data_IF_644309155416
#
_entry.id   IF_644309155416
#
_cell.length_a   1.000
_cell.length_b   1.000
_cell.length_c   1.000
_cell.angle_alpha   90.00
_cell.angle_beta   90.00
_cell.angle_gamma   90.00
#
_symmetry.space_group_name_H-M   'P 1'
#
loop_
_entity.id
_entity.type
_entity.pdbx_description
1 polymer ?
#
# COMPACT_ATOMS: atom_id res chain seq x y z
N UNK A 1 65.08 4.52 20.68
CA UNK A 1 64.67 4.05 21.43
C UNK A 1 62.76 4.22 21.39
N UNK A 2 62.21 3.17 20.55
CA UNK A 2 61.00 2.70 20.58
C UNK A 2 59.59 3.47 20.30
N UNK A 3 58.64 2.97 19.61
CA UNK A 3 58.11 1.62 18.63
C UNK A 3 57.14 2.26 17.85
N UNK A 4 56.68 1.44 16.80
CA UNK A 4 55.90 1.41 15.68
C UNK A 4 54.22 1.83 16.35
N UNK A 5 53.46 2.35 15.21
CA UNK A 5 52.81 1.43 14.43
C UNK A 5 50.80 2.42 14.70
N UNK A 6 50.27 2.98 13.45
CA UNK A 6 48.87 2.16 13.57
C UNK A 6 48.62 3.09 12.11
N UNK A 7 48.36 2.53 10.90
CA UNK A 7 47.63 2.64 9.54
C UNK A 7 46.43 1.77 9.67
N UNK A 8 45.35 2.30 8.65
CA UNK A 8 45.93 2.46 7.64
C UNK A 8 44.79 3.67 6.46
N UNK A 9 45.25 3.96 5.99
CA UNK A 9 45.31 3.91 4.25
C UNK A 9 43.92 4.03 3.47
N UNK A 10 43.54 5.21 2.51
CA UNK A 10 43.43 5.45 1.92
C UNK A 10 43.88 4.51 0.71
N UNK A 11 42.78 3.84 -0.72
CA UNK A 11 43.82 4.08 -1.70
C UNK A 11 42.18 3.16 -3.07
N UNK A 12 42.44 3.74 -3.57
CA UNK A 12 41.67 3.47 -5.28
C UNK A 12 42.45 2.80 -6.29
N UNK A 13 41.95 2.05 -7.21
CA UNK A 13 42.36 1.61 -8.10
C UNK A 13 42.98 0.05 -8.40
N UNK A 14 42.12 -0.59 -9.55
CA UNK A 14 42.18 -1.33 -10.37
C UNK A 14 43.20 -2.65 -10.81
N UNK A 15 42.73 -4.08 -11.23
CA UNK A 15 42.93 -4.43 -12.34
C UNK A 15 43.71 -5.73 -11.90
N UNK A 16 42.71 -6.96 -12.62
CA UNK A 16 43.39 -8.04 -13.55
C UNK A 16 43.25 -9.53 -12.90
N UNK A 17 42.88 -10.40 -12.63
CA UNK A 17 42.57 -11.66 -13.53
C UNK A 17 41.64 -12.72 -13.95
N UNK A 18 41.33 -13.57 -14.24
CA UNK A 18 40.72 -14.36 -14.20
C UNK A 18 40.32 -15.83 -13.75
N UNK A 19 39.86 -16.64 -12.98
CA UNK A 19 39.81 -18.14 -13.20
C UNK A 19 37.99 -18.38 -12.76
N UNK A 20 37.59 -19.86 -12.97
CA UNK A 20 36.29 -20.30 -13.70
C UNK A 20 35.65 -20.57 -12.55
N UNK A 21 33.94 -20.54 -12.43
CA UNK A 21 33.04 -21.82 -11.73
C UNK A 21 32.41 -21.36 -10.83
N UNK A 22 31.05 -21.23 -11.40
CA UNK A 22 29.69 -21.65 -10.65
C UNK A 22 28.20 -21.28 -11.31
N UNK A 23 27.84 -21.41 -12.23
CA UNK A 23 26.19 -21.37 -12.45
C UNK A 23 25.44 -21.24 -10.83
N UNK A 24 25.57 -20.43 -10.46
CA UNK A 24 24.48 -20.17 -8.86
C UNK A 24 23.03 -20.16 -10.27
N UNK A 25 22.28 -21.08 -10.44
CA UNK A 25 20.76 -21.09 -10.81
C UNK A 25 19.95 -20.37 -10.00
N UNK A 26 19.37 -19.68 -10.69
CA UNK A 26 17.88 -18.76 -10.04
C UNK A 26 16.55 -19.30 -8.92
N UNK A 27 16.72 -18.91 -7.77
CA UNK A 27 16.08 -19.63 -7.11
C UNK A 27 15.51 -18.46 -6.34
N UNK A 28 15.49 -17.27 -6.36
CA UNK A 28 15.02 -16.47 -5.88
C UNK A 28 13.29 -15.29 -6.05
N UNK A 29 13.70 -15.72 -7.72
CA UNK A 29 11.88 -15.64 -8.09
C UNK A 29 10.84 -16.30 -7.01
N UNK A 30 10.69 -17.54 -6.61
CA UNK A 30 10.08 -18.02 -5.74
C UNK A 30 9.65 -17.45 -4.39
N UNK A 31 11.04 -17.07 -3.62
CA UNK A 31 10.68 -16.11 -2.48
C UNK A 31 10.15 -14.68 -3.02
N UNK A 32 10.27 -14.14 -3.42
CA UNK A 32 10.02 -13.18 -3.90
C UNK A 32 8.23 -12.95 -4.75
N UNK A 33 8.05 -14.17 -5.43
CA UNK A 33 6.64 -14.33 -5.25
C UNK A 33 5.82 -14.89 -4.10
N UNK A 34 6.18 -15.55 -3.43
CA UNK A 34 5.71 -16.04 -2.00
C UNK A 34 5.85 -14.93 -1.26
N UNK A 35 6.15 -14.11 -0.85
CA UNK A 35 6.17 -12.68 -0.32
C UNK A 35 5.18 -11.96 -0.74
N UNK A 36 4.95 -11.57 -1.98
CA UNK A 36 4.48 -10.52 -2.49
C UNK A 36 2.84 -10.52 -2.58
N UNK A 37 2.53 -12.62 -2.74
CA UNK A 37 1.10 -12.96 -2.39
C UNK A 37 0.98 -13.09 -0.79
N UNK A 38 2.22 -13.26 -0.12
CA UNK A 38 2.06 -13.08 1.28
C UNK A 38 1.97 -11.45 1.72
N UNK A 39 2.43 -10.69 1.03
CA UNK A 39 2.21 -9.06 1.64
C UNK A 39 0.62 -8.65 0.82
N UNK A 40 0.25 -9.15 -0.37
CA UNK A 40 -1.33 -9.16 -0.99
C UNK A 40 -2.16 -9.63 -0.24
N UNK A 41 -2.09 -11.09 0.85
CA UNK A 41 -2.99 -11.82 1.53
C UNK A 41 -3.26 -11.10 3.05
N UNK A 42 -1.93 -10.19 3.13
CA UNK A 42 -2.10 -9.38 4.66
C UNK A 42 -3.07 -8.40 4.24
N UNK A 43 -2.73 -7.52 3.18
CA UNK A 43 -3.54 -6.35 2.55
C UNK A 43 -5.25 -6.34 2.94
N UNK A 44 -5.58 -7.37 1.69
CA UNK A 44 -7.16 -8.41 1.86
C UNK A 44 -7.24 -8.43 3.29
N UNK A 45 -6.60 -9.21 3.75
CA UNK A 45 -7.01 -9.40 5.27
C UNK A 45 -7.37 -8.41 6.15
N UNK A 46 -6.51 -7.11 5.91
CA UNK A 46 -6.61 -6.03 6.58
C UNK A 46 -8.28 -5.26 6.35
N UNK A 47 -7.90 -5.43 5.17
CA UNK A 47 -9.02 -4.19 4.23
C UNK A 47 -10.44 -4.90 4.92
N UNK A 48 -10.42 -6.55 4.38
CA UNK A 48 -11.32 -7.24 4.76
C UNK A 48 -11.97 -6.65 6.30
N UNK A 49 -10.87 -7.10 7.42
CA UNK A 49 -11.22 -7.07 8.90
C UNK A 49 -11.93 -5.48 8.77
N UNK A 50 -11.25 -4.53 8.29
CA UNK A 50 -11.83 -3.02 8.66
C UNK A 50 -13.52 -2.66 7.80
N UNK A 51 -13.66 -3.61 6.76
CA UNK A 51 -15.08 -3.49 6.33
C UNK A 51 -15.89 -4.13 6.89
N UNK A 52 -15.65 -5.48 7.87
CA UNK A 52 -16.57 -6.20 8.71
C UNK A 52 -16.41 -5.43 9.91
N UNK A 53 -15.57 -4.76 10.70
CA UNK A 53 -15.67 -3.79 11.42
C UNK A 53 -16.44 -2.74 11.42
N UNK A 54 -16.52 -2.04 10.07
CA UNK A 54 -17.66 -0.97 9.39
C UNK A 54 -18.88 -1.77 9.51
N UNK A 55 -19.10 -2.61 8.70
CA UNK A 55 -20.41 -3.05 9.00
C UNK A 55 -21.09 -3.33 10.10
N UNK A 56 -20.57 -3.81 11.07
CA UNK A 56 -20.58 -4.30 12.84
C UNK A 56 -20.91 -2.77 13.63
N UNK A 57 -20.36 -1.98 12.93
CA UNK A 57 -20.52 -0.69 13.36
C UNK A 57 -21.90 0.38 12.89
N UNK A 58 -22.45 -0.19 11.75
CA UNK A 58 -23.31 0.34 11.44
C UNK A 58 -24.89 0.36 12.43
N UNK A 59 -25.59 1.32 12.30
CA UNK A 59 -26.59 0.95 13.25
C UNK A 59 -28.23 1.37 12.06
N UNK A 60 -28.47 0.33 12.29
CA UNK A 60 -28.89 -1.10 12.74
C UNK A 60 -27.19 -1.78 12.11
N UNK A 61 -26.61 -2.82 13.20
CA UNK A 61 -25.81 -3.90 12.43
C UNK A 61 -26.08 -4.71 11.45
N UNK A 62 -24.67 -4.36 10.58
CA UNK A 62 -25.29 -5.05 8.95
C UNK A 62 -24.13 -6.61 9.39
N UNK A 63 -24.87 -7.30 9.18
CA UNK A 63 -24.21 -9.13 8.23
C UNK A 63 -24.17 -8.68 6.93
N UNK A 64 -22.81 -9.60 6.27
CA UNK A 64 -22.21 -9.86 4.83
C UNK A 64 -23.77 -9.92 4.32
N UNK A 65 -24.78 -10.87 4.65
CA UNK A 65 -25.77 -11.11 3.75
C UNK A 65 -26.84 -9.86 3.66
N UNK A 66 -26.54 -8.69 4.49
CA UNK A 66 -27.51 -7.71 4.04
C UNK A 66 -27.10 -6.83 3.39
N UNK A 67 -25.70 -6.76 3.67
CA UNK A 67 -24.79 -5.36 2.81
C UNK A 67 -25.33 -5.31 1.49
N UNK A 68 -25.85 -4.67 1.17
CA UNK A 68 -25.98 -3.94 -0.10
C UNK A 68 -24.89 -3.16 -0.98
N UNK A 69 -24.73 -2.65 -2.25
CA UNK A 69 -24.39 -1.66 -2.63
C UNK A 69 -23.87 -0.06 -1.93
N UNK A 70 -25.39 0.00 -1.55
CA UNK A 70 -24.77 1.63 -0.50
C UNK A 70 -24.61 1.14 0.42
N UNK A 71 -24.05 0.26 1.32
CA UNK A 71 -23.22 0.17 2.37
C UNK A 71 -22.03 0.42 1.92
N UNK A 72 -21.19 -0.49 1.04
CA UNK A 72 -19.76 -0.79 -0.02
C UNK A 72 -19.38 1.08 -0.40
N UNK A 73 -20.29 1.53 -0.70
CA UNK A 73 -20.29 3.10 -1.23
C UNK A 73 -20.09 4.23 0.30
N UNK A 74 -21.12 3.80 0.81
CA UNK A 74 -21.11 4.72 2.48
C UNK A 74 -18.89 4.67 3.14
N UNK A 75 -19.05 2.91 3.09
CA UNK A 75 -17.61 2.90 3.60
C UNK A 75 -16.73 2.92 2.56
N UNK A 76 -16.23 3.42 1.36
CA UNK A 76 -15.82 4.08 0.40
C UNK A 76 -15.67 5.67 1.18
N UNK A 77 -17.07 6.23 1.40
CA UNK A 77 -16.85 7.43 1.69
C UNK A 77 -16.44 7.68 3.17
N UNK A 78 -16.37 6.51 4.30
CA UNK A 78 -15.83 6.68 5.34
C UNK A 78 -14.09 6.63 5.01
N UNK A 79 -13.65 5.75 4.29
CA UNK A 79 -12.22 5.85 3.88
C UNK A 79 -11.50 6.90 3.39
N UNK A 80 -12.18 8.12 2.88
CA UNK A 80 -11.84 8.89 2.36
C UNK A 80 -11.98 10.12 3.79
N UNK A 81 -11.68 9.85 5.06
CA UNK A 81 -11.78 10.51 6.31
C UNK A 81 -10.27 10.43 6.60
N UNK A 82 -9.37 9.15 5.79
CA UNK A 82 -8.24 9.00 6.35
C UNK A 82 -7.52 9.35 5.07
N UNK A 83 -8.37 9.78 4.26
CA UNK A 83 -6.88 10.72 2.62
C UNK A 83 -5.96 11.05 3.16
N UNK A 84 -5.32 10.67 2.17
CA UNK A 84 -4.13 11.81 1.89
C UNK A 84 -3.80 13.02 0.59
N UNK A 85 -4.73 12.76 0.00
CA UNK A 85 -4.97 13.31 -1.34
C UNK A 85 -5.55 14.39 -1.19
N UNK A 86 -4.59 15.80 -1.24
CA UNK A 86 -5.73 17.07 -0.85
C UNK A 86 -6.68 17.20 -2.39
N UNK A 87 -7.55 17.15 -1.91
CA UNK A 87 -8.72 18.37 -3.35
C UNK A 87 -9.48 19.33 -3.24
N UNK A 88 -8.91 19.89 -4.18
CA UNK A 88 -8.98 21.34 -4.50
C UNK A 88 -10.84 21.64 -4.90
N UNK A 89 -11.11 22.32 -4.31
CA UNK A 89 -12.85 22.74 -4.62
C UNK A 89 -12.62 23.97 -5.85
N UNK A 90 -13.58 24.28 -6.78
CA UNK A 90 -13.71 25.41 -7.55
C UNK A 90 -13.44 26.46 -6.88
N UNK A 91 -13.91 26.69 -5.47
CA UNK A 91 -13.53 28.16 -5.00
C UNK A 91 -12.28 28.39 -4.29
N UNK A 92 -11.29 27.16 -4.17
CA UNK A 92 -10.06 27.09 -3.36
C UNK A 92 -9.27 28.19 -4.27
N UNK A 93 -8.74 29.22 -3.83
CA UNK A 93 -7.71 29.90 -4.12
C UNK A 93 -6.75 29.42 -5.05
N UNK A 94 -6.32 28.15 -4.36
CA UNK A 94 -5.44 27.20 -5.26
C UNK A 94 -5.78 26.60 -6.25
N UNK A 95 -6.97 26.36 -7.11
CA UNK A 95 -7.61 25.27 -8.09
C UNK A 95 -6.77 25.53 -8.73
N UNK A 96 -6.62 24.15 -9.43
CA UNK A 96 -5.58 24.22 -10.74
C UNK A 96 -4.43 24.45 -10.95
N UNK A 97 -3.66 24.72 -9.53
CA UNK A 97 -2.37 24.97 -9.32
C UNK A 97 -1.57 23.55 -9.27
N UNK A 98 -0.65 23.24 -9.62
CA UNK A 98 0.19 22.04 -9.43
C UNK A 98 0.88 21.91 -8.11
N UNK A 99 1.19 23.16 -7.81
CA UNK A 99 2.35 23.18 -6.49
C UNK A 99 1.75 24.50 -5.53
N UNK A 100 0.84 24.30 -4.91
CA UNK A 100 0.35 25.40 -3.92
C UNK A 100 0.85 25.90 -3.17
N UNK A 101 1.21 27.56 -3.20
CA UNK A 101 1.93 28.54 -2.25
C UNK A 101 0.97 28.45 -0.80
N UNK A 102 1.11 27.54 0.17
CA UNK A 102 0.54 27.70 1.50
C UNK A 102 -0.59 26.61 1.79
N UNK A 103 -1.09 26.10 2.84
CA UNK A 103 -1.81 25.53 3.34
C UNK A 103 -3.52 25.85 2.34
N UNK A 104 -4.15 25.22 2.39
CA UNK A 104 -5.77 25.72 1.92
C UNK A 104 -6.73 24.39 3.03
N UNK A 105 -8.14 24.98 2.98
CA UNK A 105 -9.12 24.13 3.92
C UNK A 105 -9.48 23.14 3.36
N UNK A 106 -9.14 22.81 2.01
CA UNK A 106 -9.70 21.45 1.21
C UNK A 106 -9.72 20.35 1.91
N UNK A 107 -10.46 19.78 1.59
CA UNK A 107 -10.39 18.15 2.51
C UNK A 107 -9.03 17.27 2.03
N UNK A 108 -8.63 16.24 2.66
CA UNK A 108 -8.29 15.31 2.28
C UNK A 108 -8.97 14.06 1.99
N UNK A 109 -8.66 13.73 0.81
CA UNK A 109 -9.78 12.59 0.26
C UNK A 109 -8.33 11.20 0.08
N UNK A 110 -9.32 9.91 -0.16
CA UNK A 110 -8.47 8.92 -0.56
C UNK A 110 -8.50 9.01 -2.35
N UNK A 111 -7.12 8.63 -3.09
CA UNK A 111 -7.19 8.47 -4.16
C UNK A 111 -7.62 7.56 -5.04
N UNK A 112 -8.40 7.76 -6.22
CA UNK A 112 -9.23 6.65 -6.48
C UNK A 112 -8.39 5.19 -7.18
N UNK A 113 -6.95 5.25 -7.23
CA UNK A 113 -6.24 4.16 -7.38
C UNK A 113 -6.55 3.59 -6.20
N UNK A 114 -6.54 3.98 -5.53
CA UNK A 114 -6.05 3.35 -3.91
C UNK A 114 -6.89 2.97 -3.48
N UNK A 115 -8.66 3.73 -3.80
CA UNK A 115 -9.77 3.13 -3.65
C UNK A 115 -10.09 1.47 -4.87
N UNK A 116 -9.93 1.59 -5.94
CA UNK A 116 -9.68 0.74 -7.15
C UNK A 116 -9.09 -0.66 -6.52
N UNK A 117 -7.78 -0.34 -6.16
CA UNK A 117 -7.19 -1.55 -5.22
C UNK A 117 -7.62 -2.00 -4.11
N UNK A 118 -8.66 -1.33 -3.37
CA UNK A 118 -8.99 -1.96 -2.11
C UNK A 118 -10.49 -2.32 -2.49
N UNK A 119 -11.16 -2.03 -3.18
CA UNK A 119 -12.48 -2.89 -4.38
C UNK A 119 -12.05 -4.06 -4.54
N UNK A 120 -10.87 -4.03 -5.64
CA UNK A 120 -10.46 -5.40 -5.95
C UNK A 120 -10.35 -6.80 -4.73
N UNK A 121 -9.46 -6.39 -3.55
CA UNK A 121 -9.15 -6.95 -2.62
C UNK A 121 -10.24 -7.28 -1.99
N UNK A 122 -11.28 -6.34 -1.78
CA UNK A 122 -12.50 -6.80 -0.77
C UNK A 122 -13.43 -8.09 -1.56
N UNK A 123 -13.04 -7.76 -3.14
CA UNK A 123 -13.96 -8.76 -4.37
C UNK A 123 -13.37 -10.36 -4.02
N UNK A 124 -12.44 -10.29 -3.36
CA UNK A 124 -11.83 -11.42 -3.72
C UNK A 124 -12.03 -12.37 -2.52
N UNK A 125 -11.60 -11.22 -1.35
CA UNK A 125 -12.02 -12.10 -0.04
C UNK A 125 -13.38 -11.79 0.30
N UNK A 126 -14.46 -11.28 -0.58
CA UNK A 126 -15.84 -12.20 -0.34
C UNK A 126 -16.14 -13.49 -0.66
N UNK A 127 -15.53 -13.61 -1.97
CA UNK A 127 -15.53 -15.03 -2.55
C UNK A 127 -15.24 -16.28 -1.86
N UNK A 128 -13.61 -15.87 -1.23
CA UNK A 128 -13.18 -16.59 -0.26
C UNK A 128 -13.97 -16.63 1.04
N UNK A 129 -14.79 -16.02 1.23
CA UNK A 129 -15.51 -16.18 2.52
C UNK A 129 -17.37 -16.78 2.13
N UNK A 130 -17.03 -17.10 1.51
CA UNK A 130 -18.56 -18.09 0.85
C UNK A 130 -19.44 -17.28 0.13
N UNK A 131 -19.04 -16.01 -0.55
CA UNK A 131 -20.03 -14.95 -1.17
C UNK A 131 -20.13 -15.30 -2.28
N UNK A 132 -21.45 -15.69 -2.60
CA UNK A 132 -21.71 -15.92 -4.42
C UNK A 132 -21.85 -14.28 -5.46
N UNK A 133 -21.55 -14.68 -6.40
CA UNK A 133 -21.83 -13.06 -6.98
C UNK A 133 -22.70 -12.54 -7.77
#
# INVERSE_FOLDING_TARGET
MDTCNSNPNDTSTNNITSFEGASASSSSSLASTAATTSHYENQKRHDWNTFDQYLKNQRPPLSLSTCSGAHVLEFLRYLDQFGKTKVHTSICPFYGYPYPRGPCPCPLRQAWGSLDTVIGRLRAAFVENGGRP
#
